data_IF_019835606759
#
_entry.id   IF_019835606759
#
_cell.length_a   1.000
_cell.length_b   1.000
_cell.length_c   1.000
_cell.angle_alpha   90.00
_cell.angle_beta   90.00
_cell.angle_gamma   90.00
#
_symmetry.space_group_name_H-M   'P 1'
#
loop_
_entity.id
_entity.type
_entity.pdbx_description
1 polymer ?
#
# COMPACT_ATOMS: atom_id res chain seq x y z
N UNK A 1 14.51 -22.45 2.76
CA UNK A 1 13.49 -21.34 2.62
C UNK A 1 14.13 -20.16 2.59
N UNK A 2 13.69 -19.21 1.38
CA UNK A 2 14.26 -17.30 1.66
C UNK A 2 12.91 -17.45 2.25
N UNK A 3 12.95 -16.69 2.60
CA UNK A 3 11.63 -16.29 3.85
C UNK A 3 11.52 -15.00 2.98
N UNK A 4 10.07 -14.66 2.83
CA UNK A 4 10.47 -13.28 1.67
C UNK A 4 9.48 -12.39 2.74
N UNK A 5 10.22 -11.25 2.96
CA UNK A 5 9.44 -10.59 4.04
C UNK A 5 8.79 -9.16 3.52
N UNK A 6 8.26 -7.81 4.00
CA UNK A 6 8.05 -7.09 3.20
C UNK A 6 8.83 -6.22 2.83
N UNK A 7 10.03 -6.24 3.83
CA UNK A 7 11.15 -5.42 3.60
C UNK A 7 11.66 -5.35 1.80
N UNK A 8 11.68 -6.73 1.49
CA UNK A 8 12.07 -7.49 0.28
C UNK A 8 11.24 -7.41 -0.84
N UNK A 9 9.81 -6.55 -0.81
CA UNK A 9 9.09 -6.00 -1.53
C UNK A 9 9.21 -5.14 -1.83
N UNK A 10 9.53 -4.17 -0.71
CA UNK A 10 9.58 -2.68 -0.86
C UNK A 10 11.02 -2.29 -1.60
N UNK A 11 12.16 -2.96 -1.32
CA UNK A 11 13.40 -2.82 -1.67
C UNK A 11 13.37 -3.20 -2.87
N UNK A 12 12.34 -4.02 -3.84
CA UNK A 12 12.30 -4.50 -5.24
C UNK A 12 11.27 -3.71 -5.64
N UNK A 13 10.33 -2.89 -5.51
CA UNK A 13 9.29 -2.14 -6.10
C UNK A 13 10.29 -0.45 -6.50
N UNK A 14 11.11 -0.12 -5.40
CA UNK A 14 11.75 1.14 -5.28
C UNK A 14 12.74 0.73 -6.50
N UNK A 15 13.64 -0.26 -6.74
CA UNK A 15 14.67 -0.54 -7.38
C UNK A 15 14.09 -0.57 -8.60
N UNK A 16 13.07 -1.18 -9.25
CA UNK A 16 12.31 -1.59 -10.61
C UNK A 16 11.29 -0.80 -11.21
N UNK A 17 10.54 -0.18 -10.49
CA UNK A 17 9.86 1.12 -10.59
C UNK A 17 9.92 2.98 -10.29
N UNK A 18 9.86 2.43 -8.99
CA UNK A 18 10.27 4.14 -8.39
C UNK A 18 11.14 4.94 -8.95
N UNK A 19 12.70 4.35 -9.48
CA UNK A 19 14.34 4.85 -9.58
C UNK A 19 14.19 5.59 -10.88
N UNK A 20 12.73 4.97 -11.51
CA UNK A 20 12.46 5.50 -13.12
C UNK A 20 11.68 6.90 -13.20
N UNK A 21 10.99 6.92 -12.01
CA UNK A 21 9.65 7.89 -12.05
C UNK A 21 9.75 9.41 -11.75
N UNK A 22 9.54 10.31 -12.35
CA UNK A 22 9.77 11.78 -12.47
C UNK A 22 9.48 12.09 -10.49
N UNK A 23 9.94 13.00 -9.58
CA UNK A 23 9.22 13.23 -8.03
C UNK A 23 7.94 13.53 -8.39
N UNK A 24 7.05 13.18 -7.59
CA UNK A 24 6.08 13.97 -7.74
C UNK A 24 5.40 14.01 -6.23
N UNK A 25 4.09 15.18 -6.48
CA UNK A 25 3.90 15.81 -5.28
C UNK A 25 3.12 14.49 -4.80
N UNK A 26 2.89 14.60 -2.91
CA UNK A 26 2.10 13.95 -2.56
C UNK A 26 0.63 14.26 -3.19
N UNK A 27 -0.01 13.58 -3.66
CA UNK A 27 -1.40 13.44 -3.96
C UNK A 27 -2.58 14.03 -2.43
N UNK A 28 -3.50 15.05 -2.69
CA UNK A 28 -3.95 15.86 -1.51
C UNK A 28 -5.64 15.13 -2.47
N UNK A 29 -6.45 13.79 -1.89
CA UNK A 29 -7.96 13.94 -2.27
C UNK A 29 -8.47 15.23 -2.03
N UNK A 30 -9.51 14.95 -3.41
CA UNK A 30 -10.88 16.33 -2.64
C UNK A 30 -11.61 15.80 -1.83
N UNK A 31 -12.41 16.19 -1.18
CA UNK A 31 -13.94 15.89 -0.33
C UNK A 31 -14.72 14.98 -1.12
N UNK A 32 -14.86 15.66 -2.72
CA UNK A 32 -15.80 14.67 -3.94
C UNK A 32 -15.11 13.26 -3.57
N UNK A 33 -14.02 12.98 -4.21
CA UNK A 33 -13.29 11.57 -4.07
C UNK A 33 -13.61 10.99 -3.09
N UNK A 34 -13.24 11.45 -1.68
CA UNK A 34 -13.62 11.00 -0.28
C UNK A 34 -15.06 10.24 -0.84
N UNK A 35 -15.86 11.04 -0.79
CA UNK A 35 -17.24 10.87 -0.88
C UNK A 35 -17.28 9.84 -1.66
N UNK A 36 -17.05 9.58 -2.94
CA UNK A 36 -16.97 8.63 -3.84
C UNK A 36 -16.15 7.55 -3.67
N UNK A 37 -15.17 7.27 -2.75
CA UNK A 37 -14.60 6.21 -2.42
C UNK A 37 -15.57 5.71 -1.68
N UNK A 38 -15.59 6.66 -0.06
CA UNK A 38 -16.65 5.74 1.15
C UNK A 38 -17.66 5.01 0.39
N UNK A 39 -18.41 5.18 -0.90
CA UNK A 39 -20.01 4.59 -1.37
C UNK A 39 -19.32 3.43 -1.65
N UNK A 40 -17.69 3.00 -2.17
CA UNK A 40 -16.99 1.83 -2.48
C UNK A 40 -16.64 1.17 -1.53
N UNK A 41 -16.46 1.77 -0.40
CA UNK A 41 -16.03 1.13 0.76
C UNK A 41 -17.24 0.93 2.24
N UNK A 42 -18.13 0.36 1.95
CA UNK A 42 -19.03 0.62 3.10
C UNK A 42 -18.60 -0.42 4.17
N UNK A 43 -19.05 0.09 5.75
CA UNK A 43 -18.77 -0.43 6.96
C UNK A 43 -17.75 -0.35 7.04
N UNK A 44 -17.07 -1.50 7.41
CA UNK A 44 -15.55 -1.78 7.86
C UNK A 44 -14.20 -1.82 7.16
N UNK A 45 -14.86 -1.26 5.65
CA UNK A 45 -13.29 -1.30 4.76
C UNK A 45 -13.12 -0.53 4.67
N UNK A 46 -11.77 -0.15 4.18
CA UNK A 46 -10.73 1.09 3.92
C UNK A 46 -10.68 1.20 2.62
N UNK A 47 -10.17 2.31 2.36
CA UNK A 47 -8.96 2.42 0.81
C UNK A 47 -7.67 3.65 1.19
N UNK A 48 -6.76 3.32 0.32
CA UNK A 48 -5.46 4.35 0.55
C UNK A 48 -5.39 4.40 -0.55
N UNK A 49 -4.38 5.77 -0.67
CA UNK A 49 -3.72 6.21 -2.25
C UNK A 49 -2.33 6.05 -1.93
N UNK A 50 -1.90 5.31 -2.82
CA UNK A 50 -0.67 4.73 -3.35
C UNK A 50 0.12 5.28 -3.74
N UNK A 51 1.45 6.45 -3.13
CA UNK A 51 2.78 6.94 -4.14
C UNK A 51 3.50 6.06 -4.89
N UNK A 52 3.10 5.49 -6.10
CA UNK A 52 3.87 4.62 -6.88
C UNK A 52 5.46 4.75 -6.56
N UNK A 53 5.51 5.84 -6.53
CA UNK A 53 7.40 6.64 -6.67
C UNK A 53 7.75 6.21 -5.20
N UNK A 54 7.57 6.27 -4.28
CA UNK A 54 8.15 6.08 -2.51
C UNK A 54 7.78 4.95 -2.15
N UNK A 55 6.61 4.28 -3.05
CA UNK A 55 5.41 3.33 -2.25
C UNK A 55 5.53 3.46 -0.72
N UNK A 56 4.88 4.85 -0.48
CA UNK A 56 4.21 5.44 0.16
C UNK A 56 2.60 5.70 0.51
N UNK A 57 2.26 6.05 1.38
CA UNK A 57 0.58 6.41 1.73
C UNK A 57 0.53 7.90 1.75
N UNK A 58 -0.16 8.01 0.65
CA UNK A 58 -0.56 9.70 0.67
C UNK A 58 -1.76 9.86 1.10
N UNK A 59 -2.79 8.49 1.51
CA UNK A 59 -3.75 8.84 2.15
C UNK A 59 -3.67 7.81 2.79
N UNK A 60 -4.61 7.56 3.56
CA UNK A 60 -5.31 5.79 4.42
C UNK A 60 -6.72 6.02 5.00
N UNK A 61 -7.90 5.20 4.60
CA UNK A 61 -8.40 5.45 5.33
C UNK A 61 -9.10 5.42 6.82
N UNK A 62 -9.09 5.84 7.72
CA UNK A 62 -9.40 5.95 9.24
C UNK A 62 -9.50 4.52 10.31
N UNK A 63 -10.78 3.80 9.05
CA UNK A 63 -11.49 2.18 9.13
C UNK A 63 -10.07 1.80 9.13
N UNK A 64 -9.40 1.60 8.63
CA UNK A 64 -7.85 0.78 9.01
C UNK A 64 -7.16 0.51 9.97
N UNK A 65 -7.57 1.35 11.26
CA UNK A 65 -7.74 1.03 12.86
C UNK A 65 -8.55 -0.41 13.58
N UNK A 66 -9.90 -0.35 12.41
CA UNK A 66 -10.33 -1.33 13.00
C UNK A 66 -10.00 -2.84 12.52
N UNK A 67 -9.29 -2.56 11.46
CA UNK A 67 -8.40 -3.87 10.76
C UNK A 67 -6.92 -4.38 11.69
N UNK A 68 -6.16 -3.15 11.96
CA UNK A 68 -4.86 -3.27 12.19
C UNK A 68 -4.80 -3.10 13.97
N UNK A 69 -5.22 -2.32 14.49
CA UNK A 69 -5.40 -2.47 15.76
C UNK A 69 -4.40 -0.77 16.33
N UNK A 70 -3.55 -0.67 15.25
CA UNK A 70 -2.97 1.05 15.26
C UNK A 70 -3.31 1.99 15.14
N UNK A 71 -3.15 3.24 15.22
CA UNK A 71 -3.32 4.61 14.76
C UNK A 71 -3.55 4.92 12.94
N UNK A 72 -4.12 4.71 12.69
CA UNK A 72 -4.32 5.21 11.39
C UNK A 72 -2.63 6.19 10.51
N UNK A 73 -2.57 7.30 11.71
CA UNK A 73 -1.15 8.08 11.07
C UNK A 73 -0.22 7.37 11.16
N UNK A 74 -0.10 6.21 12.03
CA UNK A 74 1.24 5.13 12.10
C UNK A 74 0.93 4.27 11.26
N UNK A 75 0.04 4.05 10.30
CA UNK A 75 -0.01 2.65 9.27
C UNK A 75 1.12 3.22 8.37
N UNK A 76 2.17 2.68 7.80
CA UNK A 76 2.69 2.34 6.54
C UNK A 76 2.27 1.21 5.34
N UNK A 77 3.08 1.26 4.36
CA UNK A 77 3.10 0.52 3.39
C UNK A 77 3.53 -0.57 3.91
N UNK A 78 4.45 -0.53 4.36
CA UNK A 78 5.19 -2.09 5.45
C UNK A 78 4.48 -2.62 6.01
N UNK A 79 3.38 -1.99 6.86
CA UNK A 79 2.75 -2.29 8.35
C UNK A 79 1.46 -3.02 7.22
N UNK A 80 0.85 -2.74 6.00
CA UNK A 80 -0.03 -3.26 5.46
C UNK A 80 0.41 -4.52 4.81
N UNK A 81 1.67 -4.71 4.26
CA UNK A 81 2.17 -5.74 3.74
C UNK A 81 2.49 -6.62 4.89
N UNK A 82 3.05 -6.64 6.20
CA UNK A 82 3.19 -7.22 7.07
C UNK A 82 2.13 -7.98 7.46
N UNK A 83 0.78 -7.90 7.18
CA UNK A 83 -0.51 -8.88 7.37
C UNK A 83 -0.86 -9.64 6.65
N UNK A 84 0.14 -9.11 5.23
CA UNK A 84 -0.34 -10.26 4.04
C UNK A 84 0.48 -11.53 4.64
N UNK A 85 -0.71 -12.38 4.22
CA UNK A 85 -0.03 -14.47 4.38
C UNK A 85 1.10 -14.42 3.13
N UNK A 86 2.44 -14.84 3.82
CA UNK A 86 3.53 -15.07 3.19
C UNK A 86 3.41 -16.15 1.97
N UNK A 87 2.36 -16.47 1.76
CA UNK A 87 2.21 -16.82 0.16
C UNK A 87 1.28 -15.85 -0.88
N UNK A 88 1.11 -14.87 -0.25
CA UNK A 88 0.39 -13.83 -0.60
C UNK A 88 1.99 -13.17 -1.49
N UNK A 89 2.80 -12.87 -0.71
CA UNK A 89 3.70 -12.28 -1.13
C UNK A 89 4.94 -12.84 -1.92
N UNK A 90 4.72 -14.53 -2.09
CA UNK A 90 5.60 -14.67 -2.99
C UNK A 90 4.58 -14.43 -4.37
N UNK A 91 3.56 -14.58 -4.69
CA UNK A 91 2.88 -13.97 -5.54
C UNK A 91 2.85 -13.30 -6.09
N UNK A 92 2.95 -11.72 -5.48
CA UNK A 92 3.39 -10.39 -6.01
C UNK A 92 5.12 -10.67 -5.89
N UNK A 93 5.44 -11.58 -5.69
CA UNK A 93 7.22 -11.35 -6.18
C UNK A 93 7.23 -12.34 -7.57
N UNK A 94 6.60 -13.62 -7.46
CA UNK A 94 6.09 -14.27 -8.72
C UNK A 94 6.48 -13.64 -9.63
N UNK A 95 5.02 -12.91 -9.80
CA UNK A 95 4.34 -11.79 -11.37
C UNK A 95 5.76 -11.18 -11.58
N UNK A 96 6.50 -11.03 -11.10
CA UNK A 96 7.93 -11.19 -11.89
C UNK A 96 8.18 -11.72 -13.47
N UNK A 97 7.77 -12.91 -13.43
CA UNK A 97 8.77 -14.09 -14.37
C UNK A 97 7.60 -14.31 -15.81
N UNK A 98 6.80 -13.29 -15.75
CA UNK A 98 5.97 -13.64 -16.91
C UNK A 98 5.38 -11.88 -17.05
N UNK A 99 6.41 -11.19 -17.13
CA UNK A 99 5.87 -9.27 -17.47
C UNK A 99 7.07 -9.72 -18.18
#
# INVERSE_FOLDING_TARGET
>A
MKEFSSDHVMDFWKKEYSSKLNKHSKYNPTQQFHHIANMCAPGKFFYYILNINEISLDYIHPNVEIVMGVKHEEVTMSSLLGLALPKELEIILKKKNNI
#
